data_IF_115256381055
#
_entry.id   IF_115256381055
#
_cell.length_a   1.000
_cell.length_b   1.000
_cell.length_c   1.000
_cell.angle_alpha   90.00
_cell.angle_beta   90.00
_cell.angle_gamma   90.00
#
_symmetry.space_group_name_H-M   'P 1'
#
loop_
_entity.id
_entity.type
_entity.pdbx_description
1 polymer ?
#
# COMPACT_ATOMS: atom_id res chain seq x y z
N UNK A 1 19.94 1.39 35.89
CA UNK A 1 19.45 2.55 34.84
C UNK A 1 19.28 2.04 33.06
N UNK A 2 18.46 1.67 33.02
CA UNK A 2 18.55 1.27 31.45
C UNK A 2 18.30 2.64 30.36
N UNK A 3 18.66 3.15 29.46
CA UNK A 3 18.31 3.71 28.65
C UNK A 3 17.48 3.82 27.90
N UNK A 4 16.44 3.92 27.44
CA UNK A 4 15.36 3.71 26.47
C UNK A 4 16.19 4.88 25.40
N UNK A 5 16.08 3.93 24.29
CA UNK A 5 16.39 4.32 22.95
C UNK A 5 14.85 4.56 22.42
N UNK A 6 14.48 5.70 22.53
CA UNK A 6 13.44 6.61 21.92
C UNK A 6 13.44 6.32 20.31
N UNK A 7 12.27 6.00 20.09
CA UNK A 7 11.61 5.73 18.64
C UNK A 7 11.92 7.29 17.57
N UNK A 8 12.55 6.72 16.49
CA UNK A 8 12.51 7.48 15.46
C UNK A 8 12.18 8.94 15.04
N UNK A 9 10.65 8.90 15.45
CA UNK A 9 9.58 9.45 14.69
C UNK A 9 9.34 10.36 16.09
N UNK A 10 9.35 11.43 16.28
CA UNK A 10 9.05 12.30 17.20
C UNK A 10 9.91 13.56 17.00
N UNK A 11 8.96 14.68 16.47
CA UNK A 11 8.82 15.59 16.28
C UNK A 11 10.58 16.87 16.79
N UNK A 12 9.85 18.10 16.02
CA UNK A 12 10.04 19.62 16.59
C UNK A 12 9.38 20.66 15.16
N UNK A 13 8.68 20.83 15.47
CA UNK A 13 8.16 21.83 14.67
C UNK A 13 8.75 23.38 14.89
N UNK A 14 9.12 24.20 14.19
CA UNK A 14 9.91 25.36 14.41
C UNK A 14 9.03 26.43 13.13
N UNK A 15 8.27 27.16 12.94
CA UNK A 15 7.37 28.03 12.37
C UNK A 15 8.50 29.09 11.61
N UNK A 16 9.10 29.24 10.75
CA UNK A 16 9.99 29.82 9.52
C UNK A 16 8.84 30.73 8.29
N UNK A 17 8.01 31.75 8.41
CA UNK A 17 7.90 32.45 7.49
C UNK A 17 8.96 32.98 6.43
N UNK A 18 9.14 32.32 5.26
CA UNK A 18 10.25 33.31 4.51
C UNK A 18 10.00 32.40 3.44
N UNK A 19 9.35 32.81 2.46
CA UNK A 19 9.67 32.84 0.77
C UNK A 19 10.59 33.05 0.23
N UNK A 20 11.47 32.14 -0.32
CA UNK A 20 12.70 32.42 -1.62
C UNK A 20 12.13 30.94 -2.45
N UNK A 21 11.86 31.69 -3.39
CA UNK A 21 11.70 30.21 -4.73
C UNK A 21 13.36 30.13 -5.00
N UNK A 22 14.14 29.04 -4.84
CA UNK A 22 15.26 28.71 -4.63
C UNK A 22 15.12 27.94 -5.98
N UNK A 23 16.26 28.59 -6.77
CA UNK A 23 16.61 27.78 -8.10
C UNK A 23 16.93 26.53 -8.01
N UNK A 24 16.41 25.29 -9.02
CA UNK A 24 16.30 24.26 -8.85
C UNK A 24 17.39 22.93 -8.68
N UNK A 25 17.32 22.83 -7.10
CA UNK A 25 18.28 21.81 -6.48
C UNK A 25 18.16 20.62 -7.49
N UNK A 26 18.76 19.87 -8.18
CA UNK A 26 18.63 18.55 -8.91
C UNK A 26 18.66 17.82 -7.82
N UNK A 27 17.75 17.28 -7.29
CA UNK A 27 18.06 16.41 -5.94
C UNK A 27 19.41 14.96 -7.21
N UNK A 28 19.76 14.56 -6.29
CA UNK A 28 20.50 13.26 -6.85
C UNK A 28 20.96 12.17 -6.22
N UNK A 29 20.51 10.45 -6.65
CA UNK A 29 21.05 9.68 -5.58
C UNK A 29 21.64 9.73 -4.68
N UNK A 30 22.78 10.35 -4.71
CA UNK A 30 23.75 10.29 -3.63
C UNK A 30 23.19 11.66 -2.73
N UNK A 31 22.83 12.69 -3.22
CA UNK A 31 22.49 14.25 -2.61
C UNK A 31 21.03 13.17 -1.37
N UNK A 32 20.05 12.49 -1.89
CA UNK A 32 19.51 11.82 -1.07
C UNK A 32 19.54 10.53 -0.26
N UNK A 33 21.08 9.43 -0.80
CA UNK A 33 21.61 8.75 -0.10
C UNK A 33 21.54 9.44 1.21
N UNK A 34 22.72 10.39 1.29
CA UNK A 34 23.36 11.14 2.38
C UNK A 34 22.35 11.75 3.05
N UNK A 35 21.33 11.62 2.95
CA UNK A 35 20.13 12.98 3.79
C UNK A 35 19.21 11.92 4.56
N UNK A 36 18.91 10.71 3.52
CA UNK A 36 17.69 10.18 3.96
C UNK A 36 18.05 8.35 4.56
N UNK A 37 19.24 7.85 3.98
CA UNK A 37 19.61 6.73 3.91
C UNK A 37 19.45 6.35 6.09
N UNK A 38 18.90 5.21 6.50
CA UNK A 38 18.24 4.96 7.70
C UNK A 38 19.52 4.79 8.55
N UNK A 39 21.06 4.60 8.25
CA UNK A 39 22.03 4.52 9.29
C UNK A 39 22.43 5.85 8.92
N UNK A 40 22.33 7.25 8.28
CA UNK A 40 22.63 8.11 8.63
C UNK A 40 21.63 9.05 9.29
N UNK A 41 20.50 8.93 8.80
CA UNK A 41 19.15 9.73 9.58
C UNK A 41 19.55 8.92 11.27
N UNK A 42 19.41 7.57 11.90
CA UNK A 42 19.80 7.29 12.95
C UNK A 42 21.36 7.66 13.84
N UNK A 43 22.08 7.89 13.07
CA UNK A 43 23.17 8.77 13.53
C UNK A 43 23.48 10.05 13.66
N UNK A 44 22.30 10.75 12.96
CA UNK A 44 22.27 11.83 13.66
C UNK A 44 21.02 12.56 14.39
N UNK A 45 20.84 11.29 15.41
CA UNK A 45 19.55 11.27 16.27
C UNK A 45 18.09 11.44 15.59
N UNK A 46 18.08 10.61 14.92
CA UNK A 46 16.56 10.53 14.16
C UNK A 46 15.78 12.37 13.73
N UNK A 47 15.25 12.52 12.88
CA UNK A 47 14.83 13.73 12.61
C UNK A 47 13.19 13.29 11.68
N UNK A 48 12.49 13.45 12.01
CA UNK A 48 10.98 13.47 11.27
C UNK A 48 10.82 13.75 9.68
N UNK A 49 12.18 15.33 9.37
CA UNK A 49 11.78 15.73 8.04
C UNK A 49 12.80 14.27 7.44
N UNK A 50 13.39 13.03 8.27
CA UNK A 50 13.84 11.53 7.23
C UNK A 50 12.61 11.24 6.96
N UNK A 51 11.36 11.39 7.27
CA UNK A 51 10.52 10.77 6.73
C UNK A 51 9.82 10.82 5.07
N UNK A 52 9.70 9.95 4.27
CA UNK A 52 9.43 10.44 3.35
C UNK A 52 8.35 11.21 2.56
N UNK A 53 7.25 11.22 4.10
CA UNK A 53 5.99 12.24 3.77
C UNK A 53 7.03 13.91 4.15
N UNK A 54 7.66 14.14 4.16
CA UNK A 54 8.49 15.15 3.71
C UNK A 54 9.54 15.82 3.06
N UNK A 55 9.40 14.57 2.46
CA UNK A 55 10.82 14.75 1.17
C UNK A 55 10.26 15.88 0.11
N UNK A 56 10.92 16.47 -0.84
CA UNK A 56 10.58 17.35 -1.93
C UNK A 56 10.10 16.12 -2.98
N UNK A 57 9.03 17.02 -3.92
CA UNK A 57 8.65 15.88 -5.28
C UNK A 57 10.13 15.13 -6.13
N UNK A 58 10.79 15.74 -6.06
CA UNK A 58 12.15 15.45 -6.54
C UNK A 58 13.22 14.56 -6.00
N UNK A 59 13.18 14.65 -4.41
CA UNK A 59 13.80 13.89 -3.82
C UNK A 59 12.59 12.41 -3.43
N UNK A 60 11.58 12.41 -3.64
CA UNK A 60 10.78 11.43 -3.66
C UNK A 60 10.67 10.53 -5.12
N UNK A 61 11.04 10.95 -6.35
CA UNK A 61 11.59 10.83 -7.25
C UNK A 61 12.00 9.45 -7.43
N UNK A 62 13.43 10.00 -6.54
CA UNK A 62 14.76 9.23 -6.52
C UNK A 62 14.76 8.32 -5.28
N UNK A 63 13.77 8.52 -4.07
CA UNK A 63 13.66 7.92 -3.12
C UNK A 63 12.82 6.48 -3.29
N UNK A 64 11.83 6.78 -4.17
CA UNK A 64 10.95 5.64 -4.20
C UNK A 64 11.36 4.67 -5.21
N UNK A 65 12.37 5.02 -6.34
CA UNK A 65 12.95 4.18 -7.26
C UNK A 65 13.77 3.20 -6.33
N UNK A 66 14.58 3.91 -5.31
CA UNK A 66 15.45 3.27 -4.73
C UNK A 66 15.43 3.13 -2.89
N UNK A 67 13.91 2.61 -2.92
CA UNK A 67 13.69 2.51 -1.25
C UNK A 67 14.09 1.63 -0.43
N UNK A 68 15.10 0.50 -0.87
CA UNK A 68 15.47 -0.18 -0.68
C UNK A 68 16.96 -0.18 -0.14
N UNK A 69 17.69 0.92 -0.84
CA UNK A 69 18.95 1.37 -0.88
C UNK A 69 18.79 1.78 0.70
N UNK A 70 17.82 2.80 0.83
CA UNK A 70 17.62 4.11 1.79
C UNK A 70 17.32 3.24 2.76
N UNK A 71 16.06 2.47 3.14
CA UNK A 71 15.89 2.01 4.19
C UNK A 71 15.44 0.20 4.37
N UNK A 72 15.52 0.09 5.47
CA UNK A 72 15.67 -1.40 5.68
C UNK A 72 14.65 -2.27 5.29
N UNK A 73 15.12 -3.42 4.29
CA UNK A 73 13.97 -4.17 3.38
C UNK A 73 14.43 -5.77 3.38
N UNK A 74 13.19 -6.65 3.35
CA UNK A 74 13.28 -7.66 3.49
C UNK A 74 12.79 -8.17 1.67
N UNK A 75 13.84 -8.84 0.79
CA UNK A 75 13.66 -9.45 -0.54
C UNK A 75 12.40 -10.45 -0.66
N UNK A 76 11.35 -10.34 -1.25
CA UNK A 76 10.78 -10.83 -1.82
C UNK A 76 10.98 -11.35 -3.19
N UNK A 77 11.27 -13.14 -2.95
CA UNK A 77 12.11 -13.24 -4.47
C UNK A 77 11.13 -14.11 -5.39
N UNK A 78 11.45 -13.85 -6.20
CA UNK A 78 10.70 -14.39 -7.59
C UNK A 78 11.23 -15.24 -8.08
N UNK A 79 10.24 -16.17 -9.18
CA UNK A 79 10.79 -17.34 -9.47
C UNK A 79 11.56 -17.69 -10.60
N UNK A 80 11.93 -16.18 -11.07
CA UNK A 80 13.01 -16.32 -12.62
C UNK A 80 12.14 -16.04 -14.02
N UNK A 81 11.08 -16.85 -13.63
CA UNK A 81 10.43 -16.91 -15.01
C UNK A 81 8.82 -16.26 -15.16
N UNK A 82 8.51 -15.17 -15.51
CA UNK A 82 7.68 -14.19 -16.00
C UNK A 82 6.86 -15.21 -16.43
N UNK A 83 5.28 -14.61 -16.08
CA UNK A 83 3.86 -15.07 -16.72
C UNK A 83 4.45 -13.93 -17.58
N UNK A 84 3.41 -14.95 -18.84
CA UNK A 84 4.03 -13.39 -20.49
C UNK A 84 2.13 -12.83 -19.37
N UNK A 85 2.77 -11.26 -19.89
CA UNK A 85 1.78 -10.19 -20.47
C UNK A 85 1.68 -9.77 -21.74
N UNK A 86 0.87 -10.21 -22.43
CA UNK A 86 0.98 -10.37 -24.22
C UNK A 86 0.33 -9.30 -24.59
N UNK A 87 0.77 -8.05 -25.54
CA UNK A 87 0.78 -6.83 -26.06
C UNK A 87 -1.04 -7.27 -26.97
N UNK A 88 -1.97 -6.08 -26.32
CA UNK A 88 -2.66 -5.90 -27.78
C UNK A 88 -3.29 -4.31 -27.75
N UNK A 89 -2.35 -3.50 -28.00
CA UNK A 89 -1.99 -2.47 -27.76
C UNK A 89 -3.48 -1.33 -28.21
N UNK A 90 -3.76 -0.56 -27.49
CA UNK A 90 -5.28 0.03 -28.14
C UNK A 90 -4.43 1.86 -27.12
N UNK A 91 -5.24 2.47 -28.27
CA UNK A 91 -4.21 4.05 -27.95
C UNK A 91 -5.98 4.24 -26.90
N UNK A 92 -5.78 4.77 -25.98
CA UNK A 92 -6.32 5.23 -24.87
C UNK A 92 -5.89 6.38 -24.82
N UNK A 93 -5.05 7.19 -25.24
CA UNK A 93 -4.58 8.86 -24.79
C UNK A 93 -5.69 9.62 -25.05
N UNK A 94 -6.58 9.28 -25.98
CA UNK A 94 -8.05 10.37 -26.22
C UNK A 94 -8.93 9.64 -25.58
N UNK A 95 -9.03 8.71 -24.22
CA UNK A 95 -9.95 9.09 -23.68
C UNK A 95 -10.22 10.51 -23.20
N UNK A 96 -11.54 10.52 -22.38
CA UNK A 96 -12.16 12.10 -21.96
C UNK A 96 -12.90 11.77 -20.93
N UNK A 97 -11.99 12.74 -20.01
CA UNK A 97 -12.51 12.67 -18.39
C UNK A 97 -12.58 13.79 -17.84
N UNK A 98 -13.64 14.22 -16.57
CA UNK A 98 -14.04 15.53 -16.19
C UNK A 98 -13.07 15.18 -15.31
N UNK A 99 -12.17 16.31 -14.19
CA UNK A 99 -11.41 16.51 -13.48
C UNK A 99 -11.59 17.86 -12.76
N UNK A 100 -11.74 18.40 -11.72
CA UNK A 100 -11.55 19.39 -11.19
C UNK A 100 -11.89 20.81 -11.60
N UNK A 101 -13.88 20.72 -12.19
CA UNK A 101 -14.21 21.48 -13.59
C UNK A 101 -13.82 21.53 -14.27
N UNK A 102 -12.82 20.77 -14.78
CA UNK A 102 -11.84 20.73 -16.56
C UNK A 102 -11.81 19.40 -17.03
N UNK A 103 -12.46 19.55 -18.16
CA UNK A 103 -12.49 18.67 -19.78
C UNK A 103 -10.44 18.28 -19.83
N UNK A 104 -10.42 16.78 -19.53
CA UNK A 104 -9.05 16.05 -19.59
C UNK A 104 -9.00 15.14 -20.46
N UNK A 105 -7.80 14.76 -21.25
CA UNK A 105 -7.68 13.51 -21.70
C UNK A 105 -6.35 12.39 -21.04
N UNK A 106 -6.88 11.30 -21.31
CA UNK A 106 -5.65 10.25 -20.22
C UNK A 106 -4.39 10.63 -20.76
N UNK A 107 -3.97 11.28 -22.13
CA UNK A 107 -3.07 11.84 -22.82
C UNK A 107 -1.88 12.61 -21.78
N UNK A 108 -2.69 14.19 -21.69
CA UNK A 108 -2.99 14.85 -21.01
C UNK A 108 -2.21 14.35 -19.06
N UNK A 109 -2.85 13.36 -18.35
CA UNK A 109 -2.81 12.89 -17.57
C UNK A 109 -1.15 12.26 -17.54
N UNK A 110 -1.09 11.75 -18.85
CA UNK A 110 0.78 10.86 -18.82
C UNK A 110 1.54 11.63 -18.99
N UNK A 111 1.52 13.17 -19.71
CA UNK A 111 2.31 13.76 -19.64
C UNK A 111 2.24 14.79 -18.30
N UNK A 112 1.94 14.34 -17.40
CA UNK A 112 2.20 14.75 -16.53
C UNK A 112 2.97 14.43 -15.41
N UNK A 113 3.80 15.67 -14.38
CA UNK A 113 5.00 15.00 -13.76
C UNK A 113 5.05 14.21 -12.68
N UNK A 114 3.77 14.31 -12.29
CA UNK A 114 3.40 12.83 -11.49
C UNK A 114 2.61 11.79 -11.32
N UNK A 115 2.90 11.41 -13.00
CA UNK A 115 2.73 10.28 -13.59
C UNK A 115 3.95 9.45 -13.80
N UNK A 116 4.26 8.27 -13.21
CA UNK A 116 5.87 7.74 -13.23
C UNK A 116 5.51 6.63 -14.15
N UNK A 117 4.70 5.83 -13.84
CA UNK A 117 4.07 4.35 -14.72
C UNK A 117 2.76 4.27 -14.36
N UNK A 118 1.90 4.08 -16.21
CA UNK A 118 0.38 3.81 -15.98
C UNK A 118 0.36 2.41 -16.99
N UNK A 119 -0.04 0.87 -16.69
CA UNK A 119 -0.07 -0.35 -17.31
C UNK A 119 -1.88 -0.39 -17.14
N UNK A 120 -2.59 -0.23 -18.14
CA UNK A 120 -4.04 -1.07 -18.68
C UNK A 120 -3.72 -2.55 -19.03
N UNK A 121 -4.22 -3.10 -18.39
CA UNK A 121 -4.40 -4.76 -18.50
C UNK A 121 -5.73 -5.24 -18.67
N UNK A 122 -6.18 -6.04 -19.99
CA UNK A 122 -7.75 -6.32 -19.83
C UNK A 122 -7.76 -8.06 -20.36
N UNK A 123 -8.66 -8.34 -19.92
CA UNK A 123 -8.40 -9.96 -20.06
C UNK A 123 -7.26 -10.37 -20.54
N UNK A 124 -5.86 -10.04 -19.80
CA UNK A 124 -4.77 -10.86 -19.55
C UNK A 124 -3.71 -10.55 -20.57
N UNK A 125 -4.07 -8.75 -20.92
CA UNK A 125 -3.28 -8.45 -22.25
C UNK A 125 -2.90 -6.89 -21.61
N UNK A 126 -2.19 -6.97 -22.21
CA UNK A 126 -1.70 -5.40 -22.03
C UNK A 126 -2.18 -4.08 -23.35
N UNK A 127 -2.72 -3.74 -23.13
CA UNK A 127 -3.79 -2.44 -23.87
C UNK A 127 -2.51 -1.23 -24.03
N UNK A 128 -2.44 -0.48 -22.66
CA UNK A 128 -1.45 0.19 -23.15
C UNK A 128 -0.47 0.26 -21.77
N UNK A 129 0.64 0.28 -21.94
CA UNK A 129 1.81 1.03 -21.17
C UNK A 129 2.82 2.03 -21.20
N UNK A 130 2.99 2.57 -20.25
CA UNK A 130 2.92 4.19 -20.25
C UNK A 130 4.51 4.43 -18.71
N UNK A 131 5.53 4.55 -19.58
CA UNK A 131 6.69 4.99 -18.56
C UNK A 131 7.11 6.56 -18.59
N UNK A 132 6.98 7.61 -17.55
CA UNK A 132 7.78 8.61 -17.79
C UNK A 132 9.32 8.58 -18.10
N UNK A 133 9.78 9.71 -18.42
CA UNK A 133 11.40 10.05 -19.43
C UNK A 133 12.22 9.62 -18.91
N UNK A 134 12.28 9.48 -17.44
CA UNK A 134 13.43 8.96 -15.93
C UNK A 134 12.53 7.87 -15.39
N UNK A 135 11.67 7.04 -16.01
CA UNK A 135 10.94 5.98 -15.32
C UNK A 135 11.31 4.71 -16.36
N UNK A 136 10.86 3.24 -15.93
CA UNK A 136 10.92 2.04 -16.77
C UNK A 136 10.45 0.83 -16.20
N UNK A 137 10.15 0.34 -17.59
CA UNK A 137 9.74 -1.49 -16.45
C UNK A 137 10.33 -2.53 -15.43
N UNK A 138 11.41 -2.07 -15.42
CA UNK A 138 12.65 -2.81 -14.98
C UNK A 138 12.72 -1.85 -13.09
N UNK A 139 12.51 -0.60 -13.08
CA UNK A 139 12.27 0.59 -12.20
C UNK A 139 11.08 -0.33 -10.84
N UNK A 140 11.50 -0.50 -9.66
CA UNK A 140 10.64 -0.89 -8.50
C UNK A 140 9.97 0.58 -8.34
N UNK A 141 9.25 0.47 -7.54
CA UNK A 141 8.56 1.90 -6.70
C UNK A 141 7.69 1.27 -5.97
N UNK A 142 8.08 2.42 -5.09
CA UNK A 142 7.08 2.38 -3.32
C UNK A 142 5.89 2.28 -3.32
N UNK A 143 4.96 1.58 -2.86
CA UNK A 143 3.59 0.54 -2.56
C UNK A 143 2.76 2.12 -1.84
N UNK A 144 3.62 2.09 -0.58
CA UNK A 144 2.36 2.95 0.58
C UNK A 144 1.32 2.27 0.71
N UNK A 145 0.36 2.50 1.15
CA UNK A 145 -1.00 1.67 1.36
C UNK A 145 -1.59 0.49 0.30
N UNK A 146 -0.95 0.70 -0.76
CA UNK A 146 -1.41 -0.65 -1.43
C UNK A 146 -0.79 -2.11 -0.74
N UNK A 147 0.11 -2.13 -0.14
CA UNK A 147 0.72 -3.34 0.71
C UNK A 147 -0.50 -4.00 1.85
N UNK A 148 -1.37 -2.86 2.06
CA UNK A 148 -2.54 -3.17 2.92
C UNK A 148 -3.43 -4.56 2.37
N UNK A 149 -3.48 -4.00 1.32
CA UNK A 149 -4.31 -4.56 0.35
C UNK A 149 -3.46 -6.21 0.11
N UNK A 150 -2.43 -6.39 0.08
CA UNK A 150 -1.14 -7.39 -0.37
C UNK A 150 -1.39 -7.82 0.93
N UNK A 151 -1.09 -7.34 2.26
CA UNK A 151 -1.77 -7.97 4.05
C UNK A 151 -2.60 -8.47 3.69
N UNK A 152 -4.08 -8.16 3.31
CA UNK A 152 -5.18 -8.89 3.57
C UNK A 152 -5.02 -10.25 2.60
N UNK A 153 -4.76 -10.14 1.12
CA UNK A 153 -4.46 -11.29 0.46
C UNK A 153 -3.99 -12.69 1.38
N UNK A 154 -2.78 -11.91 2.08
CA UNK A 154 -2.00 -13.03 3.04
C UNK A 154 -2.72 -13.80 3.90
N UNK A 155 -3.76 -12.69 4.66
CA UNK A 155 -4.93 -13.62 5.62
C UNK A 155 -5.17 -14.35 5.19
N UNK A 156 -6.21 -13.89 3.95
CA UNK A 156 -6.19 -14.81 3.21
C UNK A 156 -5.82 -16.57 2.95
N UNK A 157 -4.81 -16.17 2.22
CA UNK A 157 -3.89 -17.08 1.83
C UNK A 157 -3.39 -18.11 3.03
N UNK A 158 -3.33 -17.36 4.22
CA UNK A 158 -3.19 -17.80 5.55
C UNK A 158 -4.35 -18.99 6.46
N UNK A 159 -5.40 -18.59 5.77
CA UNK A 159 -6.60 -18.82 5.93
C UNK A 159 -6.84 -20.16 5.25
N UNK A 160 -6.53 -20.31 3.60
CA UNK A 160 -6.39 -21.30 3.14
C UNK A 160 -5.52 -22.49 3.77
N UNK A 161 -4.04 -21.99 3.67
CA UNK A 161 -3.63 -22.88 4.05
C UNK A 161 -3.93 -23.33 6.00
N UNK A 162 -5.20 -22.87 6.49
CA UNK A 162 -4.69 -23.14 7.55
C UNK A 162 -3.89 -22.68 9.26
N UNK A 163 -4.01 -21.43 8.79
CA UNK A 163 -3.15 -21.52 9.76
C UNK A 163 -4.20 -20.54 10.57
N UNK A 164 -5.14 -19.50 10.01
CA UNK A 164 -5.68 -18.73 10.34
C UNK A 164 -7.34 -19.92 10.68
N UNK A 165 -8.05 -20.11 11.13
CA UNK A 165 -9.04 -21.03 11.10
C UNK A 165 -10.38 -20.23 10.41
N UNK A 166 -10.32 -18.63 10.68
CA UNK A 166 -11.29 -17.63 10.40
C UNK A 166 -11.22 -16.27 10.55
N UNK A 167 -11.86 -15.92 9.72
CA UNK A 167 -11.86 -13.95 9.55
C UNK A 167 -12.52 -13.54 11.42
N UNK A 168 -13.48 -14.67 11.58
CA UNK A 168 -14.52 -14.47 12.84
C UNK A 168 -13.39 -14.87 14.27
N UNK A 169 -11.92 -15.27 14.04
CA UNK A 169 -11.22 -15.66 15.38
C UNK A 169 -10.87 -14.37 16.06
N UNK A 170 -11.06 -14.60 17.40
CA UNK A 170 -10.22 -12.50 18.36
C UNK A 170 -8.77 -12.71 18.10
N UNK A 171 -8.30 -11.80 17.36
CA UNK A 171 -7.16 -11.44 17.28
C UNK A 171 -6.27 -12.40 18.53
N UNK A 172 -6.47 -11.65 19.59
CA UNK A 172 -5.92 -12.61 20.91
C UNK A 172 -5.15 -13.74 20.95
N UNK A 173 -6.08 -14.57 20.01
CA UNK A 173 -5.63 -15.90 19.91
C UNK A 173 -4.28 -16.09 19.07
N UNK A 174 -4.15 -14.83 18.40
CA UNK A 174 -2.54 -14.87 17.34
C UNK A 174 -1.78 -13.98 18.55
N UNK A 175 -2.00 -13.01 19.06
CA UNK A 175 -1.46 -11.95 19.35
C UNK A 175 -2.41 -11.97 21.15
N UNK A 176 -1.74 -12.94 21.82
CA UNK A 176 -1.96 -12.86 23.35
C UNK A 176 -1.71 -11.74 24.13
N UNK A 177 -0.98 -10.93 24.25
CA UNK A 177 -0.84 -9.79 24.41
C UNK A 177 -1.66 -8.57 24.54
N UNK A 178 -2.60 -8.70 23.70
CA UNK A 178 -3.44 -7.98 23.21
C UNK A 178 -4.63 -8.34 24.97
N UNK A 179 -4.65 -9.40 25.02
CA UNK A 179 -5.70 -9.86 26.13
C UNK A 179 -6.01 -8.64 27.55
N UNK A 180 -7.04 -8.34 27.63
CA UNK A 180 -7.26 -7.51 28.45
C UNK A 180 -6.88 -6.08 28.04
N UNK A 181 -6.90 -6.16 26.83
CA UNK A 181 -6.86 -4.34 26.48
C UNK A 181 -8.21 -3.96 25.54
N UNK A 182 -8.77 -3.25 24.98
CA UNK A 182 -9.78 -2.78 24.33
C UNK A 182 -9.94 -3.55 22.90
N UNK A 183 -8.82 -3.89 22.22
CA UNK A 183 -8.38 -5.09 21.29
C UNK A 183 -8.89 -6.24 21.63
N UNK A 184 -8.88 -6.52 22.77
CA UNK A 184 -9.10 -8.01 22.91
C UNK A 184 -10.07 -9.05 22.65
N UNK A 185 -11.24 -7.65 22.16
CA UNK A 185 -12.41 -7.96 21.62
C UNK A 185 -12.79 -7.57 20.13
N UNK A 186 -11.85 -7.36 19.48
CA UNK A 186 -11.55 -7.66 18.24
C UNK A 186 -11.43 -8.55 17.22
N UNK A 187 -12.29 -9.17 16.58
CA UNK A 187 -11.56 -10.12 15.60
C UNK A 187 -10.50 -9.77 14.25
N UNK A 188 -10.19 -10.75 13.58
CA UNK A 188 -9.22 -10.78 12.33
C UNK A 188 -10.34 -10.00 11.13
N UNK A 189 -11.45 -10.10 11.07
CA UNK A 189 -12.61 -9.33 10.32
C UNK A 189 -12.68 -8.03 10.89
N UNK A 190 -12.84 -7.79 12.27
CA UNK A 190 -12.91 -6.00 12.46
C UNK A 190 -11.40 -5.61 12.18
N UNK A 191 -10.57 -5.66 12.19
CA UNK A 191 -9.10 -5.21 11.80
C UNK A 191 -9.18 -5.30 10.42
N UNK A 192 -9.32 -6.50 9.60
CA UNK A 192 -9.30 -6.26 7.87
C UNK A 192 -10.07 -5.32 7.56
N UNK A 193 -11.54 -4.63 8.00
CA UNK A 193 -12.04 -4.06 7.99
C UNK A 193 -12.08 -2.26 7.93
N UNK A 194 -11.03 -2.19 9.04
CA UNK A 194 -10.50 -0.88 9.73
C UNK A 194 -12.15 -0.36 10.43
N UNK A 195 -12.78 -1.35 11.62
CA UNK A 195 -13.78 -1.27 12.10
C UNK A 195 -13.37 -2.00 13.94
N UNK A 196 -12.52 -1.54 14.67
CA UNK A 196 -12.00 -2.31 15.81
C UNK A 196 -12.82 -1.22 16.78
N UNK A 197 -13.45 -0.32 16.28
CA UNK A 197 -13.93 0.96 17.20
C UNK A 197 -12.54 1.49 18.10
N UNK A 198 -11.75 1.45 17.52
CA UNK A 198 -10.53 2.40 18.58
C UNK A 198 -10.65 3.26 17.89
N UNK A 199 -10.39 4.13 19.30
CA UNK A 199 -9.69 5.62 18.50
C UNK A 199 -8.73 5.91 18.17
N UNK A 200 -8.64 6.40 17.07
CA UNK A 200 -7.43 6.87 15.90
C UNK A 200 -7.53 8.01 15.26
N UNK A 201 -5.97 8.79 14.88
CA UNK A 201 -5.87 9.70 14.04
C UNK A 201 -4.97 9.32 13.20
N UNK A 202 -5.48 9.66 12.09
CA UNK A 202 -4.67 8.87 10.75
C UNK A 202 -4.69 10.77 10.34
N UNK A 203 -4.61 11.59 10.67
CA UNK A 203 -3.85 12.94 10.04
C UNK A 203 -2.52 12.85 9.76
N UNK A 204 -2.22 13.01 8.12
CA UNK A 204 -0.65 13.07 8.02
C UNK A 204 -0.22 14.14 8.73
N UNK A 205 -0.87 15.41 8.27
CA UNK A 205 -0.48 17.03 8.53
C UNK A 205 -0.11 16.90 10.03
N UNK A 206 -0.73 15.84 10.81
CA UNK A 206 -0.49 16.41 12.30
C UNK A 206 0.21 15.56 13.16
N UNK A 207 1.43 16.59 13.14
CA UNK A 207 2.50 15.50 13.53
C UNK A 207 2.56 15.01 15.36
N UNK A 208 1.34 15.13 15.85
CA UNK A 208 1.19 14.35 17.40
C UNK A 208 -0.02 13.60 17.17
N UNK A 209 -1.03 13.36 15.61
CA UNK A 209 -1.40 12.18 15.09
C UNK A 209 -0.90 11.02 15.49
N UNK A 210 -1.78 9.84 16.14
CA UNK A 210 -1.76 8.39 15.74
C UNK A 210 -0.71 7.87 15.08
N UNK A 211 -0.81 8.46 13.53
CA UNK A 211 -0.14 7.92 12.75
C UNK A 211 1.17 8.44 12.56
N UNK A 212 1.71 9.83 13.10
CA UNK A 212 2.56 10.09 13.04
C UNK A 212 3.57 9.44 13.62
N UNK A 213 2.93 9.07 15.16
CA UNK A 213 3.86 8.22 16.40
C UNK A 213 4.19 6.77 15.97
N UNK A 214 2.87 6.36 15.34
CA UNK A 214 2.92 4.78 15.26
C UNK A 214 2.86 3.75 13.70
N UNK A 215 2.80 4.91 13.24
CA UNK A 215 3.04 4.01 11.54
C UNK A 215 4.21 3.12 11.22
N UNK A 216 5.19 3.61 11.99
CA UNK A 216 6.33 2.81 11.97
C UNK A 216 6.39 1.93 13.01
N UNK A 217 5.61 1.21 14.17
CA UNK A 217 5.77 0.81 14.96
C UNK A 217 5.48 -0.94 14.30
N UNK A 218 6.27 -1.99 15.16
CA UNK A 218 5.32 -3.12 14.97
C UNK A 218 5.97 -4.09 16.36
N UNK A 219 5.75 -5.19 15.89
CA UNK A 219 5.71 -5.84 17.11
C UNK A 219 5.55 -5.93 18.86
N UNK A 220 6.28 -5.69 19.86
CA UNK A 220 6.24 -5.20 20.96
C UNK A 220 5.20 -3.92 20.89
N UNK A 221 6.37 -2.63 20.61
CA UNK A 221 6.19 -1.58 20.43
C UNK A 221 5.10 -1.39 19.88
N UNK A 222 4.34 -1.63 18.97
CA UNK A 222 3.17 -1.61 18.00
C UNK A 222 1.95 -2.12 19.45
N UNK A 223 2.45 -3.24 19.71
CA UNK A 223 0.82 -3.69 20.88
C UNK A 223 0.97 -2.85 22.03
N UNK A 224 2.05 -2.55 22.77
CA UNK A 224 2.32 -1.10 23.65
C UNK A 224 1.81 -0.06 23.49
N UNK A 225 2.00 0.78 22.57
CA UNK A 225 1.06 1.30 21.75
C UNK A 225 -0.27 1.35 21.53
N UNK A 226 -0.81 0.33 21.11
CA UNK A 226 -2.38 -0.19 20.93
C UNK A 226 -3.02 -0.28 21.96
N UNK A 227 -2.82 -1.04 23.09
CA UNK A 227 -3.27 -1.29 24.35
C UNK A 227 -3.76 -0.01 25.33
N UNK A 228 -3.18 1.33 24.73
CA UNK A 228 -3.49 2.07 25.67
C UNK A 228 -4.32 3.17 25.15
N UNK A 229 -4.78 3.01 24.01
CA UNK A 229 -6.07 3.35 22.83
C UNK A 229 -7.26 3.18 23.42
N UNK A 230 -7.86 4.28 23.72
CA UNK A 230 -9.56 3.95 23.95
C UNK A 230 -10.40 3.12 23.12
N UNK A 231 -11.42 2.36 22.96
CA UNK A 231 -12.59 1.95 22.04
C UNK A 231 -13.93 3.63 22.50
N UNK A 232 -13.84 3.77 21.31
CA UNK A 232 -15.26 4.47 20.46
C UNK A 232 -16.35 4.19 20.48
N UNK A 233 -16.26 2.66 19.76
CA UNK A 233 -17.42 2.10 19.28
C UNK A 233 -17.41 0.85 19.07
N UNK A 234 -18.49 0.04 19.27
CA UNK A 234 -18.17 -1.40 19.31
C UNK A 234 -17.53 -2.22 18.16
N UNK A 235 -16.99 -3.14 18.18
CA UNK A 235 -15.95 -4.00 16.88
C UNK A 235 -16.97 -4.00 15.78
N UNK A 236 -16.40 -3.89 14.74
CA UNK A 236 -17.06 -3.84 13.54
C UNK A 236 -18.27 -3.17 12.98
N UNK A 237 -18.50 -2.13 13.86
CA UNK A 237 -19.89 -0.73 14.05
C UNK A 237 -19.57 0.24 13.37
N UNK A 238 -18.30 0.79 12.83
CA UNK A 238 -17.50 2.21 12.53
C UNK A 238 -16.46 1.92 12.28
N UNK A 239 -15.96 2.24 10.71
CA UNK A 239 -14.93 2.64 9.50
C UNK A 239 -14.27 3.33 10.34
N UNK A 240 -12.97 3.38 10.51
CA UNK A 240 -11.90 4.27 10.83
C UNK A 240 -10.63 3.66 10.79
N UNK A 241 -10.05 4.73 9.40
CA UNK A 241 -8.63 3.93 8.54
C UNK A 241 -7.29 4.50 9.44
N UNK A 242 -7.01 3.60 9.99
CA UNK A 242 -5.85 3.07 11.30
C UNK A 242 -4.54 2.40 10.27
N UNK A 243 -3.79 3.42 9.87
CA UNK A 243 -2.33 2.37 9.26
C UNK A 243 -1.82 1.41 10.89
N UNK A 244 -1.78 1.49 12.11
CA UNK A 244 -1.48 1.18 13.15
C UNK A 244 -2.07 -1.41 13.12
N UNK A 245 -3.28 -1.02 12.03
CA UNK A 245 -4.30 -2.22 12.18
C UNK A 245 -3.68 -2.86 11.56
N UNK A 246 -3.33 -2.06 10.39
CA UNK A 246 -2.54 -3.00 9.26
C UNK A 246 -1.33 -3.88 9.83
N UNK A 247 -0.19 -3.37 10.07
CA UNK A 247 0.32 -3.36 11.09
C UNK A 247 0.17 -4.55 12.09
N UNK A 248 -0.77 -4.45 12.76
CA UNK A 248 -1.26 -5.64 13.87
C UNK A 248 -1.71 -6.74 12.83
N UNK A 249 -2.07 -6.18 11.64
CA UNK A 249 -2.45 -7.87 10.84
C UNK A 249 -1.51 -8.62 10.32
N UNK A 250 0.26 -7.38 9.82
CA UNK A 250 1.21 -8.18 9.50
C UNK A 250 1.69 -8.87 10.87
N UNK A 251 1.36 -8.67 12.14
CA UNK A 251 1.51 -9.66 13.54
C UNK A 251 0.96 -10.72 13.40
N UNK A 252 -0.31 -10.45 13.02
CA UNK A 252 -1.18 -11.46 13.50
C UNK A 252 -1.06 -12.63 12.00
N UNK A 253 -0.75 -12.11 10.82
CA UNK A 253 -0.14 -13.22 10.60
C UNK A 253 1.27 -14.06 10.34
N UNK A 254 2.54 -13.30 10.63
CA UNK A 254 3.68 -13.81 11.16
C UNK A 254 3.38 -14.88 12.58
N UNK A 255 2.46 -14.85 13.10
CA UNK A 255 2.11 -15.32 14.51
C UNK A 255 1.81 -16.61 13.80
N UNK A 256 0.54 -16.29 13.44
CA UNK A 256 -0.04 -18.04 12.87
C UNK A 256 0.62 -18.93 11.86
N UNK A 257 1.84 -18.10 10.59
CA UNK A 257 2.15 -18.87 9.78
C UNK A 257 3.69 -19.19 10.70
N UNK A 258 4.08 -18.49 11.69
CA UNK A 258 5.49 -18.71 12.29
C UNK A 258 6.72 -18.28 11.38
N UNK A 259 6.54 -17.53 10.20
CA UNK A 259 7.77 -17.03 9.76
C UNK A 259 7.07 -15.66 9.23
N UNK A 260 8.35 -15.25 8.50
CA UNK A 260 8.44 -13.56 8.11
C UNK A 260 7.33 -13.70 6.75
N UNK A 261 6.58 -12.27 6.49
CA UNK A 261 5.67 -12.26 5.60
C UNK A 261 6.11 -12.07 3.96
N UNK A 262 7.52 -11.88 3.95
CA UNK A 262 8.10 -11.81 3.06
C UNK A 262 8.55 -12.86 1.99
N UNK A 263 9.07 -13.40 2.77
CA UNK A 263 8.95 -15.48 2.37
C UNK A 263 7.81 -16.18 2.12
N UNK A 264 6.90 -15.77 2.52
CA UNK A 264 5.43 -16.42 2.33
C UNK A 264 5.06 -15.56 1.29
N UNK A 265 4.68 -14.26 1.92
CA UNK A 265 4.70 -13.94 -0.15
C UNK A 265 5.01 -14.14 -0.98
N UNK A 266 6.58 -14.78 -1.42
CA UNK A 266 7.22 -14.87 -2.16
C UNK A 266 6.88 -16.48 -2.46
N UNK A 267 6.66 -17.34 -1.22
CA UNK A 267 6.28 -18.58 -1.57
C UNK A 267 4.80 -18.95 -2.11
N UNK A 268 3.73 -17.88 -1.34
CA UNK A 268 2.33 -18.25 -1.95
C UNK A 268 1.81 -17.11 -3.18
N UNK A 269 2.36 -16.22 -3.37
CA UNK A 269 1.86 -15.44 -4.73
C UNK A 269 3.03 -14.97 -5.52
N UNK A 270 4.19 -14.62 -4.92
CA UNK A 270 5.09 -14.00 -5.72
C UNK A 270 5.84 -14.75 -6.76
N UNK A 271 6.66 -15.93 -6.73
CA UNK A 271 6.79 -16.81 -7.36
C UNK A 271 5.90 -17.50 -8.43
N UNK A 272 4.72 -18.21 -7.78
CA UNK A 272 3.80 -19.30 -8.59
C UNK A 272 3.20 -18.00 -9.48
N UNK A 273 2.86 -16.81 -9.42
CA UNK A 273 2.24 -15.93 -10.01
C UNK A 273 2.91 -15.13 -11.18
N UNK A 274 4.18 -15.71 -11.17
CA UNK A 274 5.64 -15.27 -12.13
C UNK A 274 5.42 -13.89 -12.20
N UNK A 275 5.92 -13.67 -10.96
CA UNK A 275 6.37 -12.24 -11.21
C UNK A 275 7.43 -12.20 -11.81
N UNK A 276 7.89 -10.62 -12.30
CA UNK A 276 9.30 -10.21 -13.38
C UNK A 276 10.50 -10.40 -12.50
N UNK A 277 10.56 -9.60 -11.38
CA UNK A 277 11.32 -9.02 -10.37
C UNK A 277 11.33 -9.17 -9.61
N UNK A 278 12.32 -9.21 -8.49
CA UNK A 278 12.48 -9.43 -7.18
C UNK A 278 11.50 -8.40 -6.40
N UNK A 279 10.96 -7.99 -5.13
CA UNK A 279 10.32 -7.09 -4.60
C UNK A 279 10.78 -6.82 -3.31
N UNK A 280 10.72 -6.04 -2.61
CA UNK A 280 11.16 -5.24 -1.34
C UNK A 280 10.47 -4.55 -0.44
N UNK A 281 10.24 -5.47 1.01
CA UNK A 281 9.25 -5.53 1.45
C UNK A 281 10.11 -4.60 3.22
N UNK A 282 9.49 -2.66 3.48
CA UNK A 282 10.15 -2.52 4.83
C UNK A 282 9.89 -3.28 5.44
N UNK A 283 11.25 -3.05 6.86
CA UNK A 283 11.22 -3.46 8.07
C UNK A 283 11.38 -2.41 8.62
N UNK A 284 10.79 -2.97 9.68
CA UNK A 284 10.78 -1.85 11.18
C UNK A 284 11.90 -2.11 12.00
N UNK A 285 12.70 -1.70 12.37
CA UNK A 285 13.59 -1.42 13.29
C UNK A 285 13.21 -1.38 14.78
N UNK A 286 13.45 -1.92 15.63
CA UNK A 286 14.89 -3.11 16.15
C UNK A 286 14.20 -4.51 15.74
N UNK A 287 13.09 -4.81 15.35
CA UNK A 287 12.80 -5.95 15.75
C UNK A 287 13.06 -6.73 13.72
N UNK A 288 13.36 -5.80 12.52
CA UNK A 288 13.32 -6.39 11.70
C UNK A 288 11.97 -7.40 11.15
N UNK A 289 10.96 -6.09 11.51
CA UNK A 289 9.76 -7.00 11.01
C UNK A 289 9.04 -6.27 10.01
N UNK A 290 8.01 -6.86 8.71
CA UNK A 290 7.78 -6.13 8.04
C UNK A 290 6.49 -5.67 8.39
N UNK A 291 6.30 -4.31 7.72
CA UNK A 291 5.14 -3.35 8.24
C UNK A 291 4.23 -3.64 7.27
N UNK A 292 2.80 -4.50 7.73
CA UNK A 292 2.04 -4.72 7.12
C UNK A 292 1.04 -3.80 6.47
N UNK A 293 1.66 -2.44 7.22
CA UNK A 293 0.52 -0.73 6.32
C UNK A 293 1.43 -0.35 5.52
N UNK A 294 2.18 -0.81 4.79
CA UNK A 294 3.68 -0.32 3.90
C UNK A 294 4.80 -1.04 3.88
N UNK A 295 5.31 -0.90 3.72
CA UNK A 295 5.92 -0.40 2.15
C UNK A 295 6.47 -1.87 1.16
N UNK A 296 5.89 -2.11 0.39
CA UNK A 296 6.43 -2.85 -0.54
C UNK A 296 6.97 -2.01 -1.62
N UNK A 297 8.42 -2.45 -2.32
CA UNK A 297 8.32 -1.77 -3.71
C UNK A 297 9.10 -2.63 -4.91
N UNK A 298 7.73 -2.82 -5.89
CA UNK A 298 8.14 -3.83 -7.30
C UNK A 298 7.78 -3.25 -8.28
N UNK A 299 7.66 -3.41 -9.36
CA UNK A 299 8.01 -3.38 -11.26
C UNK A 299 6.38 -2.85 -10.94
N UNK A 300 5.91 -1.79 -11.95
CA UNK A 300 4.34 -1.53 -12.60
C UNK A 300 3.96 -2.97 -13.13
N UNK A 301 4.13 -3.75 -13.44
CA UNK A 301 3.96 -5.11 -14.41
C UNK A 301 3.77 -6.02 -13.20
N UNK A 302 4.65 -5.87 -12.06
CA UNK A 302 4.18 -6.96 -10.75
C UNK A 302 3.00 -5.98 -9.81
N UNK A 303 2.78 -4.82 -10.11
CA UNK A 303 1.68 -4.14 -9.40
C UNK A 303 0.45 -4.54 -10.44
N UNK A 304 0.32 -4.45 -11.49
CA UNK A 304 -0.87 -5.33 -12.48
C UNK A 304 -1.04 -6.85 -12.30
N UNK A 305 -0.10 -7.84 -12.03
CA UNK A 305 -0.12 -8.99 -11.39
C UNK A 305 -0.94 -9.22 -10.40
N UNK A 306 -0.37 -8.60 -9.21
CA UNK A 306 -0.85 -8.84 -7.71
C UNK A 306 -2.82 -8.13 -8.31
N UNK A 307 -3.13 -7.10 -8.95
CA UNK A 307 -4.45 -6.65 -9.25
C UNK A 307 -4.97 -8.38 -10.12
N UNK A 308 -4.34 -8.73 -11.16
CA UNK A 308 -4.50 -9.61 -11.87
C UNK A 308 -5.06 -11.24 -11.18
N UNK A 309 -4.19 -11.23 -9.76
CA UNK A 309 -4.26 -12.12 -8.93
C UNK A 309 -5.77 -12.01 -8.21
N UNK A 310 -5.80 -10.72 -7.40
CA UNK A 310 -7.20 -10.70 -6.98
C UNK A 310 -8.47 -10.73 -7.89
N UNK A 311 -8.16 -10.05 -8.97
CA UNK A 311 -9.67 -10.03 -10.28
C UNK A 311 -9.69 -11.72 -10.61
N UNK A 312 -8.68 -12.72 -10.00
CA UNK A 312 -9.03 -14.29 -10.44
C UNK A 312 -9.39 -15.13 -8.97
N UNK A 313 -9.79 -14.13 -8.43
CA UNK A 313 -10.56 -14.43 -6.93
C UNK A 313 -9.19 -15.65 -6.10
N UNK A 314 -7.95 -15.51 -6.11
CA UNK A 314 -6.59 -15.83 -5.97
C UNK A 314 -6.50 -17.16 -6.61
N UNK A 315 -6.91 -17.15 -7.32
CA UNK A 315 -6.61 -18.52 -7.94
C UNK A 315 -5.53 -17.94 -9.18
N UNK A 316 -4.40 -18.41 -9.26
CA UNK A 316 -3.12 -18.41 -10.17
C UNK A 316 -3.20 -18.93 -11.80
N UNK A 317 -2.03 -18.43 -12.00
CA UNK A 317 -2.53 -19.02 -13.79
C UNK A 317 -2.15 -20.57 -14.44
N UNK A 318 -1.66 -21.33 -13.39
CA UNK A 318 -2.30 -22.92 -13.48
C UNK A 318 -3.23 -23.54 -13.32
N UNK A 319 -4.30 -22.59 -12.40
CA UNK A 319 -5.22 -23.06 -11.96
C UNK A 319 -5.54 -23.38 -10.80
N UNK A 320 -3.96 -23.37 -9.65
CA UNK A 320 -3.91 -23.43 -8.06
C UNK A 320 -4.85 -22.40 -7.30
N UNK A 321 -5.69 -22.69 -6.52
CA UNK A 321 -6.39 -21.86 -5.79
C UNK A 321 -5.30 -21.76 -4.36
N UNK A 322 -5.38 -20.08 -3.76
CA UNK A 322 -4.23 -19.60 -2.81
C UNK A 322 -5.03 -18.87 -1.71
N UNK A 323 -6.56 -18.71 -2.28
CA UNK A 323 -7.28 -17.77 -1.64
C UNK A 323 -8.38 -18.78 -1.00
N UNK A 324 -9.58 -18.61 0.41
CA UNK A 324 -10.55 -19.39 0.26
C UNK A 324 -11.55 -18.74 -1.43
N UNK A 325 -12.42 -19.83 -1.42
CA UNK A 325 -13.11 -19.40 -2.48
C UNK A 325 -14.07 -18.15 -1.97
N UNK A 326 -14.36 -17.16 -3.24
CA UNK A 326 -14.99 -16.07 -2.91
C UNK A 326 -14.17 -15.01 -1.95
N UNK A 327 -12.97 -15.19 -1.28
CA UNK A 327 -12.21 -14.30 -0.88
C UNK A 327 -12.40 -13.02 -0.88
N UNK A 328 -12.37 -12.30 -2.57
CA UNK A 328 -12.20 -11.37 -3.18
C UNK A 328 -13.70 -10.57 -2.84
N UNK A 329 -14.86 -11.79 -3.29
CA UNK A 329 -16.36 -11.64 -2.89
C UNK A 329 -16.35 -10.75 -1.44
N UNK A 330 -16.12 -11.34 -0.42
CA UNK A 330 -15.86 -11.24 1.02
C UNK A 330 -15.20 -9.38 1.15
N UNK A 331 -13.85 -9.75 0.73
CA UNK A 331 -12.85 -8.57 0.66
C UNK A 331 -13.52 -7.12 0.43
N UNK A 332 -14.17 -7.34 -0.88
CA UNK A 332 -15.34 -6.19 -1.49
C UNK A 332 -16.80 -6.21 -1.19
N UNK A 333 -17.12 -6.39 -0.40
CA UNK A 333 -18.30 -6.29 1.15
C UNK A 333 -17.81 -5.22 1.55
N UNK A 334 -18.85 -3.94 1.63
CA UNK A 334 -18.36 -2.81 2.14
C UNK A 334 -18.61 -3.39 4.11
N UNK A 335 -17.43 -2.55 4.42
CA UNK A 335 -17.59 -1.95 6.04
C UNK A 335 -19.45 -1.92 6.49
N UNK A 336 -19.41 -2.13 7.94
CA UNK A 336 -20.43 -1.42 8.54
C UNK A 336 -19.95 -0.13 8.87
N UNK A 337 -21.15 0.37 8.47
CA UNK A 337 -21.42 1.73 8.82
C UNK A 337 -20.40 2.44 7.65
N UNK A 338 -19.27 1.96 6.30
CA UNK A 338 -18.98 2.84 5.45
C UNK A 338 -18.84 2.04 3.97
N UNK A 339 -19.79 2.33 3.14
CA UNK A 339 -19.87 1.75 1.19
C UNK A 339 -18.87 1.70 0.48
N UNK A 340 -17.41 2.53 1.25
CA UNK A 340 -16.38 2.97 0.41
C UNK A 340 -15.40 1.99 0.89
N UNK A 341 -15.22 0.57 2.31
CA UNK A 341 -14.00 -0.02 2.66
C UNK A 341 -14.36 -1.56 2.39
N UNK A 342 -13.92 -1.79 2.45
CA UNK A 342 -13.91 -3.72 2.79
C UNK A 342 -12.79 -4.15 3.30
N UNK A 343 -12.45 -5.47 2.94
CA UNK A 343 -10.85 -6.15 3.78
C UNK A 343 -9.86 -5.19 3.20
N UNK A 344 -9.34 -4.39 3.62
CA UNK A 344 -7.99 -3.38 2.92
C UNK A 344 -8.49 -2.98 1.66
N UNK A 345 -9.71 -2.72 0.77
CA UNK A 345 -9.62 -2.72 -0.52
C UNK A 345 -10.73 -1.03 -0.29
N UNK A 346 -10.67 -0.47 -1.04
CA UNK A 346 -11.17 0.61 -1.54
C UNK A 346 -12.21 0.32 -2.48
N UNK A 347 -13.50 1.10 -2.52
CA UNK A 347 -14.76 0.08 -3.24
C UNK A 347 -15.55 1.30 -3.98
N UNK A 348 -15.58 1.06 -5.40
CA UNK A 348 -16.61 2.10 -5.87
C UNK A 348 -17.83 1.27 -6.23
N UNK A 349 -19.01 2.56 -6.05
CA UNK A 349 -20.63 1.94 -6.28
C UNK A 349 -20.67 1.22 -7.74
N UNK A 350 -19.81 1.21 -8.44
CA UNK A 350 -20.04 0.52 -9.53
C UNK A 350 -19.65 -0.93 -9.71
N UNK A 351 -18.61 -1.26 -8.38
CA UNK A 351 -18.57 -2.62 -8.28
C UNK A 351 -16.90 -2.87 -8.42
N UNK A 352 -16.50 -1.69 -9.08
CA UNK A 352 -14.98 -1.82 -9.00
C UNK A 352 -14.37 -1.47 -7.81
N UNK A 353 -12.67 -1.96 -7.39
CA UNK A 353 -12.23 -1.62 -6.38
C UNK A 353 -10.81 -1.49 -6.25
N UNK A 354 -10.19 -0.71 -5.72
CA UNK A 354 -8.66 -0.94 -5.48
C UNK A 354 -7.96 -0.77 -4.56
N UNK A 355 -6.69 -0.54 -4.43
CA UNK A 355 -5.58 -0.14 -3.60
C UNK A 355 -4.87 0.73 -3.62
N UNK A 356 -4.90 1.55 -2.41
CA UNK A 356 -4.12 2.98 -3.02
C UNK A 356 -3.41 3.57 -2.25
N UNK A 357 -2.20 3.93 -2.53
CA UNK A 357 -0.57 4.41 -1.88
C UNK A 357 -1.09 6.20 -1.91
N UNK A 358 -0.60 6.89 -1.04
CA UNK A 358 -0.80 8.46 -0.58
C UNK A 358 -0.38 9.52 -1.63
N UNK A 359 0.46 9.21 -2.27
CA UNK A 359 1.35 9.54 -3.13
C UNK A 359 0.62 9.10 -4.78
N UNK A 360 -0.38 8.36 -4.72
CA UNK A 360 -1.44 8.08 -6.29
C UNK A 360 -0.74 6.30 -6.63
N UNK A 361 0.15 5.99 -6.21
CA UNK A 361 -0.21 4.51 -6.12
C UNK A 361 -1.16 3.66 -6.16
N UNK A 362 -1.30 3.00 -7.42
CA UNK A 362 -2.53 2.35 -7.71
C UNK A 362 -2.55 1.22 -8.21
N UNK A 363 -3.42 0.19 -7.82
CA UNK A 363 -4.22 -1.29 -8.40
C UNK A 363 -5.52 -0.92 -8.43
N UNK A 364 -6.27 -0.59 -9.76
CA UNK A 364 -7.47 -0.45 -9.88
C UNK A 364 -8.00 -1.86 -10.64
N UNK A 365 -9.29 -2.59 -9.99
CA UNK A 365 -9.59 -4.07 -10.74
C UNK A 365 -11.42 -3.45 -11.02
N UNK A 366 -11.46 -3.60 -11.97
CA UNK A 366 -12.75 -3.38 -12.85
C UNK A 366 -13.03 -5.33 -12.83
N UNK A 367 -14.29 -5.96 -12.55
CA UNK A 367 -14.33 -7.18 -12.60
C UNK A 367 -15.52 -7.56 -14.24
N UNK A 368 -16.30 -6.16 -13.91
CA UNK A 368 -17.36 -6.31 -15.17
C UNK A 368 -16.43 -6.24 -16.43
N UNK A 369 -15.33 -5.22 -16.49
CA UNK A 369 -14.53 -5.10 -17.97
C UNK A 369 -13.12 -6.14 -17.57
N UNK A 370 -13.27 -7.10 -16.58
CA UNK A 370 -11.80 -7.95 -16.35
C UNK A 370 -10.36 -7.08 -16.67
N UNK A 371 -10.56 -6.34 -16.03
CA UNK A 371 -9.63 -4.88 -16.19
C UNK A 371 -8.86 -4.46 -14.83
N UNK A 372 -7.89 -4.84 -15.35
CA UNK A 372 -6.69 -4.23 -14.06
C UNK A 372 -5.66 -2.88 -14.47
N UNK A 373 -6.07 -1.70 -14.04
CA UNK A 373 -5.24 -0.85 -14.25
C UNK A 373 -3.89 -0.65 -12.94
N UNK A 374 -2.67 -0.61 -13.03
CA UNK A 374 -1.69 -0.35 -12.15
C UNK A 374 -0.90 1.32 -12.27
N UNK A 375 -0.77 1.96 -12.15
CA UNK A 375 -0.37 3.30 -11.72
C UNK A 375 1.04 3.61 -10.54
N UNK A 376 2.39 3.86 -11.04
CA UNK A 376 3.34 3.87 -10.45
C UNK A 376 2.74 6.19 -10.33
N UNK A 377 3.17 6.43 -9.42
CA UNK A 377 2.57 7.81 -8.96
C UNK A 377 3.80 8.68 -7.69
N UNK A 378 3.70 10.29 -8.54
CA UNK A 378 4.69 10.70 -7.37
C UNK A 378 3.87 12.04 -7.17
N UNK A 379 2.63 12.05 -6.39
CA UNK A 379 1.53 13.25 -6.21
C UNK A 379 2.79 14.19 -5.59
N UNK A 380 1.82 15.64 -5.32
CA UNK A 380 2.18 16.91 -4.89
C UNK A 380 2.66 16.66 -3.13
N UNK A 381 1.59 16.02 -3.00
CA UNK A 381 1.20 16.00 -1.57
C UNK A 381 0.61 14.57 -1.10
N UNK A 382 0.75 14.35 0.07
CA UNK A 382 0.11 12.86 0.34
C UNK A 382 -1.71 13.26 0.57
N UNK A 383 -2.36 12.10 0.49
CA UNK A 383 -3.64 12.14 0.18
C UNK A 383 -4.85 13.48 -0.39
N UNK A 384 -5.58 13.31 -0.53
CA UNK A 384 -6.48 14.64 -1.22
C UNK A 384 -6.01 15.15 -2.37
N UNK A 385 -5.06 14.81 -2.76
CA UNK A 385 -4.49 16.04 -3.78
C UNK A 385 -5.58 16.03 -5.20
N UNK A 386 -5.61 17.28 -6.14
CA UNK A 386 -6.14 17.69 -6.94
C UNK A 386 -5.88 16.38 -8.35
N UNK A 387 -4.73 16.40 -7.91
CA UNK A 387 -3.85 14.99 -9.04
C UNK A 387 -4.60 13.44 -8.47
N UNK A 388 -4.92 13.24 -7.08
CA UNK A 388 -5.56 11.97 -6.93
C UNK A 388 -7.12 12.19 -7.58
N UNK A 389 -7.83 13.22 -7.25
CA UNK A 389 -9.32 13.31 -8.16
C UNK A 389 -8.90 12.95 -9.71
N UNK A 390 -8.27 13.69 -9.99
CA UNK A 390 -7.66 13.57 -11.93
C UNK A 390 -7.20 11.82 -12.15
N UNK A 391 -6.63 11.35 -11.18
CA UNK A 391 -6.27 10.15 -11.64
C UNK A 391 -7.57 9.09 -11.45
N UNK A 392 -8.36 9.06 -10.22
CA UNK A 392 -9.37 8.75 -10.20
C UNK A 392 -10.61 8.61 -11.31
N UNK A 393 -10.50 10.09 -11.74
CA UNK A 393 -11.61 9.93 -12.83
C UNK A 393 -11.11 9.82 -14.13
N UNK A 394 -9.80 9.99 -14.63
CA UNK A 394 -9.32 8.64 -15.61
C UNK A 394 -9.28 7.23 -15.31
N UNK A 395 -9.06 6.85 -14.48
CA UNK A 395 -9.26 5.25 -14.21
C UNK A 395 -10.54 4.90 -14.67
N UNK A 396 -11.58 5.40 -13.96
CA UNK A 396 -12.97 5.81 -14.42
C UNK A 396 -13.66 5.21 -15.66
N UNK A 397 -12.69 6.81 -16.59
CA UNK A 397 -13.02 6.99 -18.14
C UNK A 397 -12.89 5.81 -18.29
N UNK A 398 -11.56 5.13 -18.20
CA UNK A 398 -10.60 4.14 -19.12
C UNK A 398 -11.84 3.26 -18.75
N UNK A 399 -11.74 2.71 -17.14
CA UNK A 399 -13.14 1.49 -17.30
C UNK A 399 -14.45 1.25 -17.96
N UNK A 400 -14.93 2.79 -17.84
CA UNK A 400 -16.26 2.65 -18.69
C UNK A 400 -16.22 2.90 -20.08
N UNK A 401 -14.63 3.44 -20.77
CA UNK A 401 -14.73 3.38 -22.25
C UNK A 401 -14.54 1.58 -22.54
N UNK A 402 -13.56 1.09 -22.33
CA UNK A 402 -13.42 -0.55 -21.71
C UNK A 402 -14.68 -1.47 -21.77
N UNK A 403 -15.52 -1.16 -20.84
CA UNK A 403 -16.79 -1.74 -20.87
C UNK A 403 -17.67 -1.47 -21.94
N UNK A 404 -17.46 -0.45 -22.79
CA UNK A 404 -18.21 -0.10 -23.76
C UNK A 404 -17.86 -0.56 -25.21
N UNK A 405 -17.22 -1.01 -25.29
CA UNK A 405 -16.12 -1.78 -26.67
C UNK A 405 -16.93 -3.31 -26.92
#
# INVERSE_FOLDING_TARGET
MPRFLISVFGLLVLIGSGGVAAEGDTATLESVISKYRADVVLASGGSAEASPLFMSQAERRIAFAHFDVLFPTRVIRNSGEASPLPPAQVDLSSVRFTANEKDMTVGELLDSEQMMGLLVVQDGKVLMEHYAADHGADVPWVTFSVTKSVTSLLIGAAIHDGYIDSVADPIVKYLPRLAGSEYGESRVQDILQMASGIAWNEDYEDPESDVARAAALNGVALTDYLVQLPRVAPPGTRFNYNTAESNLLGEVLRSAIGMNAAPYLSQKIWQPMGMESDANWLLSLPEDRETGGCCISATLRDYARLGLFALADGVLPDGTRILPEGWMAASTTPSEGYDGYGYKWWLDADGRYGAYGIFGQTIAVDPKAKLVIAVHSNAQAADGSAYGQKLEAALAAISEHLRGG
#
